data_IF_135313378203
#
_entry.id   IF_135313378203
#
_cell.length_a   1.000
_cell.length_b   1.000
_cell.length_c   1.000
_cell.angle_alpha   90.00
_cell.angle_beta   90.00
_cell.angle_gamma   90.00
#
_symmetry.space_group_name_H-M   'P 1'
#
loop_
_entity.id
_entity.type
_entity.pdbx_description
1 polymer ?
#
# COMPACT_ATOMS: atom_id res chain seq x y z
N UNK A 1 -10.41 -26.47 79.15
CA UNK A 1 -9.54 -25.16 79.16
C UNK A 1 -10.21 -24.00 78.16
N UNK A 2 -10.64 -23.39 79.02
CA UNK A 2 -10.74 -21.72 78.41
C UNK A 2 -9.55 -21.04 77.72
N UNK A 3 -10.03 -20.50 76.69
CA UNK A 3 -8.87 -19.01 76.14
C UNK A 3 -10.18 -18.26 75.11
N UNK A 4 -11.21 -17.49 75.70
CA UNK A 4 -11.38 -16.97 74.60
C UNK A 4 -10.22 -15.34 74.78
N UNK A 5 -10.62 -14.88 73.67
CA UNK A 5 -9.86 -13.40 72.96
C UNK A 5 -9.77 -13.24 71.37
N UNK A 6 -10.36 -12.58 70.57
CA UNK A 6 -11.51 -11.61 71.24
C UNK A 6 -10.55 -10.16 70.38
N UNK A 7 -10.82 -9.61 69.39
CA UNK A 7 -10.87 -8.51 68.43
C UNK A 7 -10.60 -8.36 66.87
N UNK A 8 -11.96 -8.47 66.50
CA UNK A 8 -12.53 -7.35 66.08
C UNK A 8 -11.26 -5.85 65.08
N UNK A 9 -11.83 -6.29 64.15
CA UNK A 9 -11.93 -4.38 63.24
C UNK A 9 -10.73 -4.06 62.57
N UNK A 10 -10.52 -3.84 60.94
CA UNK A 10 -11.97 -2.95 59.99
C UNK A 10 -11.14 -3.20 58.79
N UNK A 11 -12.78 -3.26 58.30
CA UNK A 11 -12.27 -2.70 56.60
C UNK A 11 -11.17 -2.05 56.18
N UNK A 12 -10.73 -2.57 54.99
CA UNK A 12 -10.67 -1.85 53.88
C UNK A 12 -10.36 -2.33 52.82
N UNK A 13 -11.22 -2.24 51.65
CA UNK A 13 -11.18 -3.44 50.52
C UNK A 13 -10.46 -2.46 49.50
N UNK A 14 -8.92 -3.21 49.21
CA UNK A 14 -7.63 -2.48 48.47
C UNK A 14 -8.43 -3.22 46.81
N UNK A 15 -9.03 -2.47 46.67
CA UNK A 15 -8.87 -2.48 45.23
C UNK A 15 -8.16 -1.47 44.22
N UNK A 16 -6.98 -2.67 44.19
CA UNK A 16 -5.77 -1.90 43.27
C UNK A 16 -6.05 -2.45 42.16
N UNK A 17 -7.13 -1.25 41.25
CA UNK A 17 -6.88 -1.62 39.59
C UNK A 17 -5.58 -1.58 38.97
N UNK A 18 -5.50 -2.50 38.61
CA UNK A 18 -4.05 -2.43 37.84
C UNK A 18 -4.20 -1.92 36.03
N UNK A 19 -3.71 -1.03 35.96
CA UNK A 19 -3.87 -0.61 34.64
C UNK A 19 -2.92 -1.93 33.87
N UNK A 20 -4.11 -2.95 33.34
CA UNK A 20 -3.59 -3.42 31.94
C UNK A 20 -3.41 -3.15 30.90
N UNK A 21 -2.34 -2.57 30.77
CA UNK A 21 -1.59 -2.49 29.16
C UNK A 21 -1.83 -3.51 28.18
N UNK A 22 -2.75 -2.65 27.16
CA UNK A 22 -3.27 -3.38 25.70
C UNK A 22 -2.71 -1.73 24.87
N UNK A 23 -0.98 -1.81 25.09
CA UNK A 23 -0.84 -0.86 23.32
C UNK A 23 -0.64 -1.68 22.45
N UNK A 24 -1.97 -1.54 21.56
CA UNK A 24 -2.05 -2.11 20.27
C UNK A 24 -0.95 -0.64 19.52
N UNK A 25 0.29 -1.36 18.83
CA UNK A 25 0.60 -0.47 17.84
C UNK A 25 -0.94 -0.24 16.25
N UNK A 26 -1.80 0.32 17.00
CA UNK A 26 -3.10 0.14 15.58
C UNK A 26 -2.92 1.35 14.72
N UNK A 27 -1.57 0.85 13.70
CA UNK A 27 -1.46 2.00 12.90
C UNK A 27 -2.01 0.43 11.58
N UNK A 28 -3.33 0.37 11.36
CA UNK A 28 -4.17 -0.85 10.90
C UNK A 28 -5.34 0.20 10.16
N UNK A 29 -4.63 1.13 8.81
CA UNK A 29 -5.47 2.08 8.16
C UNK A 29 -4.92 1.07 6.87
N UNK A 30 -5.89 0.78 5.50
CA UNK A 30 -5.14 0.08 4.33
C UNK A 30 -4.49 0.56 3.89
N UNK A 31 -3.74 1.56 4.19
CA UNK A 31 -3.33 2.58 3.07
C UNK A 31 -1.84 1.85 2.25
N UNK A 32 -1.60 2.31 0.95
CA UNK A 32 -1.43 1.59 0.08
C UNK A 32 0.13 1.40 0.51
N UNK A 33 0.76 0.41 0.96
CA UNK A 33 1.94 0.31 1.34
C UNK A 33 3.44 0.89 0.11
N UNK A 34 4.40 1.56 0.15
CA UNK A 34 5.58 1.99 -1.07
C UNK A 34 4.82 2.97 -1.92
N UNK A 35 3.33 3.04 -2.05
CA UNK A 35 3.24 3.84 -3.50
C UNK A 35 3.16 5.51 -2.83
N UNK A 36 2.69 5.77 -1.20
CA UNK A 36 3.32 6.94 -1.22
C UNK A 36 4.84 7.92 -0.69
N UNK A 37 5.36 6.75 -0.88
CA UNK A 37 6.81 6.82 -0.86
C UNK A 37 7.00 7.08 -2.12
N UNK A 38 6.83 6.56 -3.35
CA UNK A 38 7.41 6.90 -4.20
C UNK A 38 6.82 8.36 -4.85
N UNK A 39 5.51 8.85 -4.62
CA UNK A 39 4.58 9.81 -4.79
C UNK A 39 5.67 10.84 -4.30
N UNK A 40 5.87 10.89 -2.91
CA UNK A 40 6.43 11.86 -2.67
C UNK A 40 8.05 12.39 -2.76
N UNK A 41 8.68 11.27 -2.76
CA UNK A 41 9.28 11.18 -3.67
C UNK A 41 10.02 12.19 -4.74
N UNK A 42 9.18 12.04 -5.83
CA UNK A 42 8.99 12.42 -7.20
C UNK A 42 8.08 13.63 -6.77
N UNK A 43 7.21 14.03 -6.15
CA UNK A 43 6.93 15.58 -5.87
C UNK A 43 7.72 16.70 -5.52
N UNK A 44 9.03 15.82 -4.49
CA UNK A 44 10.19 16.37 -3.50
C UNK A 44 11.20 16.24 -4.63
N UNK A 45 10.93 16.37 -6.25
CA UNK A 45 12.14 16.51 -6.70
C UNK A 45 13.74 15.57 -6.72
N UNK A 46 13.26 14.49 -6.06
CA UNK A 46 14.02 13.75 -5.86
C UNK A 46 13.91 12.18 -6.09
N UNK A 47 12.82 11.98 -7.85
CA UNK A 47 12.76 11.13 -8.41
C UNK A 47 14.09 9.95 -8.39
N UNK A 48 15.16 10.66 -9.49
CA UNK A 48 16.61 9.81 -9.19
C UNK A 48 16.77 9.00 -8.18
N UNK A 49 16.62 9.62 -6.77
CA UNK A 49 16.74 8.41 -5.88
C UNK A 49 16.29 6.85 -6.52
N UNK A 50 14.85 7.16 -6.12
CA UNK A 50 13.57 6.14 -6.52
C UNK A 50 13.47 4.99 -8.41
N UNK A 51 13.94 6.09 -8.92
CA UNK A 51 13.95 5.61 -10.28
C UNK A 51 15.32 4.59 -10.70
N UNK A 52 14.53 3.39 -11.72
CA UNK A 52 15.73 1.79 -11.32
C UNK A 52 15.53 1.30 -10.53
N UNK A 53 14.94 1.66 -9.29
CA UNK A 53 15.04 0.79 -8.07
C UNK A 53 13.86 0.06 -7.85
N UNK A 54 14.03 -1.16 -7.57
CA UNK A 54 13.01 -2.60 -7.46
C UNK A 54 12.46 -2.31 -6.18
N UNK A 55 10.95 -2.07 -6.20
CA UNK A 55 10.03 -1.16 -5.50
C UNK A 55 8.85 -2.76 -5.38
N UNK A 56 8.38 -2.90 -4.29
CA UNK A 56 6.87 -3.34 -3.78
C UNK A 56 6.10 -2.74 -3.31
N UNK A 57 4.79 -2.57 -3.92
CA UNK A 57 3.86 -1.46 -3.90
C UNK A 57 2.53 -2.65 -3.25
N UNK A 58 1.60 -1.88 -2.75
CA UNK A 58 0.41 -3.31 -2.09
C UNK A 58 -0.46 -2.21 -2.27
N UNK A 59 -2.06 -2.75 -2.67
CA UNK A 59 -2.93 -2.19 -3.20
C UNK A 59 -3.99 -2.77 -3.63
N UNK A 60 -5.19 -1.92 -4.18
CA UNK A 60 -6.34 -2.38 -4.90
C UNK A 60 -6.10 -1.44 -6.06
N UNK A 61 -7.00 -2.87 -6.78
CA UNK A 61 -6.32 -1.86 -8.80
C UNK A 61 -7.96 -0.78 -9.35
N UNK A 62 -7.99 0.18 -8.84
CA UNK A 62 -8.58 1.22 -9.33
C UNK A 62 -9.29 1.30 -10.56
N UNK A 63 -8.07 1.47 -11.52
CA UNK A 63 -8.99 1.30 -12.98
C UNK A 63 -7.99 0.31 -13.82
N UNK A 64 -8.44 -0.33 -14.79
CA UNK A 64 -8.02 -1.05 -15.70
C UNK A 64 -8.16 -0.31 -17.02
N UNK A 65 -6.88 0.20 -17.65
CA UNK A 65 -6.62 1.38 -18.60
C UNK A 65 -6.66 0.47 -19.70
N UNK A 66 -6.05 -0.54 -19.97
CA UNK A 66 -5.54 -1.72 -20.77
C UNK A 66 -5.15 -2.61 -20.72
N UNK A 67 -5.21 -3.19 -21.50
CA UNK A 67 -4.93 -5.53 -20.92
C UNK A 67 -3.44 -5.17 -20.26
N UNK A 68 -2.59 -3.73 -20.28
CA UNK A 68 -1.28 -4.53 -19.95
C UNK A 68 -1.07 -2.98 -18.92
N UNK A 69 -2.05 -2.37 -18.94
CA UNK A 69 -2.10 -1.15 -17.81
C UNK A 69 -3.35 -0.80 -16.96
N UNK A 70 -2.71 -0.54 -15.80
CA UNK A 70 -3.67 -0.62 -14.56
C UNK A 70 -3.31 0.35 -13.20
N UNK A 71 -4.28 0.99 -12.83
CA UNK A 71 -3.15 1.86 -11.85
C UNK A 71 -4.04 1.31 -10.60
N UNK A 72 -2.64 1.31 -9.28
CA UNK A 72 -3.10 0.72 -8.48
C UNK A 72 -3.25 1.92 -7.18
N UNK A 73 -3.67 1.62 -6.11
CA UNK A 73 -4.32 2.84 -5.02
C UNK A 73 -4.83 2.17 -3.71
N UNK A 74 -5.23 2.78 -3.08
CA UNK A 74 -5.41 2.25 -1.55
C UNK A 74 -6.85 2.44 -1.75
N UNK A 75 -7.60 1.85 -0.59
CA UNK A 75 -8.96 1.66 -0.54
C UNK A 75 -9.98 2.48 -0.46
N UNK A 76 -10.80 2.84 -1.21
CA UNK A 76 -11.88 3.85 -1.73
C UNK A 76 -12.56 3.82 -0.52
N UNK A 77 -12.77 5.04 0.24
CA UNK A 77 -12.78 6.16 -0.42
C UNK A 77 -10.74 6.19 0.54
N UNK A 78 -9.54 6.67 -0.77
CA UNK A 78 -8.09 7.21 -0.35
C UNK A 78 -7.80 8.32 -0.60
N UNK A 79 -7.49 8.85 0.40
CA UNK A 79 -6.69 10.02 0.07
C UNK A 79 -5.12 10.15 -1.16
N UNK A 80 -5.01 8.91 -1.06
CA UNK A 80 -3.60 8.19 -1.64
C UNK A 80 -3.95 8.30 -3.27
N UNK A 81 -3.34 9.23 -4.31
CA UNK A 81 -3.53 9.07 -5.46
C UNK A 81 -2.51 7.88 -6.42
N UNK A 82 -3.83 7.10 -6.69
CA UNK A 82 -3.16 6.20 -7.31
C UNK A 82 -1.83 5.82 -8.37
N UNK A 83 -1.27 4.63 -8.41
CA UNK A 83 0.12 4.45 -9.19
C UNK A 83 -0.07 3.99 -10.72
N UNK A 84 0.21 4.60 -11.42
CA UNK A 84 0.34 3.88 -12.64
C UNK A 84 1.02 2.35 -12.42
N UNK A 85 0.61 1.59 -12.97
CA UNK A 85 1.52 0.05 -13.41
C UNK A 85 1.37 -0.49 -14.57
N UNK A 86 2.53 -0.88 -15.29
CA UNK A 86 2.73 -1.07 -16.71
C UNK A 86 2.82 -2.61 -17.20
N UNK A 87 2.29 -3.78 -17.52
CA UNK A 87 2.84 -5.09 -17.13
C UNK A 87 2.47 -5.66 -18.63
N UNK A 88 3.80 -6.40 -19.15
CA UNK A 88 4.04 -6.82 -20.65
C UNK A 88 3.32 -8.39 -20.46
N UNK A 89 3.54 -9.60 -19.72
CA UNK A 89 3.32 -10.91 -20.17
C UNK A 89 2.68 -11.74 -18.84
N UNK A 90 1.77 -10.91 -18.11
CA UNK A 90 1.51 -11.05 -16.72
C UNK A 90 -0.25 -11.65 -16.92
N UNK A 91 -0.91 -12.03 -16.09
CA UNK A 91 -1.99 -12.09 -16.16
C UNK A 91 -2.89 -10.90 -15.98
N UNK A 92 -4.25 -10.85 -17.02
CA UNK A 92 -4.52 -9.51 -16.52
C UNK A 92 -5.61 -9.36 -15.42
N UNK A 93 -5.63 -8.58 -14.56
CA UNK A 93 -6.14 -8.13 -13.10
C UNK A 93 -7.42 -7.36 -13.26
N UNK A 94 -8.56 -7.88 -12.45
CA UNK A 94 -9.64 -7.35 -12.37
C UNK A 94 -9.75 -6.16 -11.15
N UNK A 95 -10.73 -5.30 -12.17
CA UNK A 95 -10.46 -3.68 -10.94
C UNK A 95 -10.94 -4.41 -9.38
N UNK A 96 -11.23 -3.16 -8.61
CA UNK A 96 -11.13 -3.72 -7.11
C UNK A 96 -10.39 -5.40 -6.84
N UNK A 97 -9.45 -6.12 -7.47
CA UNK A 97 -8.49 -7.24 -6.70
C UNK A 97 -7.43 -6.20 -6.10
N UNK A 98 -7.32 -7.05 -5.29
CA UNK A 98 -6.36 -6.83 -3.88
C UNK A 98 -4.78 -7.30 -5.19
N UNK A 99 -4.02 -6.41 -5.43
CA UNK A 99 -2.70 -6.90 -5.68
C UNK A 99 -1.71 -6.26 -5.24
N UNK A 100 -0.34 -6.69 -4.62
CA UNK A 100 1.21 -6.86 -4.52
C UNK A 100 1.64 -6.79 -6.26
N UNK A 101 2.46 -6.18 -6.58
CA UNK A 101 3.25 -5.23 -7.76
C UNK A 101 4.50 -5.43 -7.08
N UNK A 102 5.55 -5.88 -7.57
CA UNK A 102 7.33 -5.86 -7.65
C UNK A 102 7.77 -5.33 -9.05
N UNK A 103 8.87 -4.56 -9.41
CA UNK A 103 9.24 -3.99 -9.97
C UNK A 103 9.94 -2.81 -10.40
N UNK A 104 10.98 -2.15 -11.05
CA UNK A 104 11.28 -0.97 -10.85
C UNK A 104 10.55 0.22 -11.31
N UNK A 105 10.78 1.40 -10.39
CA UNK A 105 10.30 2.57 -10.73
C UNK A 105 10.77 3.39 -11.50
N UNK A 106 9.92 3.75 -12.72
CA UNK A 106 10.42 4.53 -13.60
C UNK A 106 9.26 5.97 -13.65
N UNK A 107 10.30 7.14 -14.52
CA UNK A 107 9.19 8.14 -14.79
C UNK A 107 8.47 7.54 -16.14
N UNK A 108 7.12 8.09 -15.99
CA UNK A 108 6.83 7.23 -17.77
C UNK A 108 6.92 8.46 -18.55
N UNK A 109 7.02 7.83 -19.80
CA UNK A 109 7.38 8.05 -21.08
C UNK A 109 6.93 7.02 -22.01
N UNK A 110 5.01 7.75 -22.77
CA UNK A 110 4.39 6.57 -23.83
C UNK A 110 5.92 6.22 -24.49
N UNK A 111 6.20 7.04 -25.44
CA UNK A 111 7.36 6.47 -26.26
C UNK A 111 8.08 5.52 -25.77
N UNK A 112 9.21 5.45 -24.42
CA UNK A 112 9.89 4.83 -24.08
C UNK A 112 9.35 3.13 -23.59
N UNK A 113 8.17 3.21 -22.97
CA UNK A 113 7.02 2.47 -22.20
C UNK A 113 6.95 2.01 -23.53
N UNK A 114 6.24 2.03 -24.85
CA UNK A 114 5.92 1.58 -26.15
C UNK A 114 6.81 0.90 -26.52
N UNK A 115 8.06 0.90 -26.58
CA UNK A 115 9.18 0.87 -27.21
C UNK A 115 9.57 -1.16 -26.11
N UNK A 116 9.57 -0.61 -25.41
CA UNK A 116 10.14 -1.70 -23.70
C UNK A 116 8.66 -2.30 -24.07
N UNK A 117 7.75 -2.52 -24.28
CA UNK A 117 6.31 -3.14 -24.56
C UNK A 117 6.19 -4.24 -25.94
N UNK A 118 7.31 -3.15 -26.72
CA UNK A 118 6.89 -3.74 -28.32
C UNK A 118 5.50 -3.21 -28.62
N UNK A 119 4.78 -2.57 -28.32
CA UNK A 119 2.85 -2.57 -28.59
C UNK A 119 2.82 -1.27 -28.78
N UNK A 120 2.19 -0.55 -29.70
CA UNK A 120 1.13 0.70 -29.74
C UNK A 120 0.36 0.83 -28.61
N UNK A 121 0.61 1.48 -27.53
CA UNK A 121 -0.56 2.33 -26.62
C UNK A 121 -1.58 3.77 -27.42
N UNK A 122 -2.04 3.53 -26.81
CA UNK A 122 -3.45 4.65 -27.20
C UNK A 122 -3.01 5.54 -26.68
N UNK A 123 -2.82 7.22 -27.13
CA UNK A 123 -1.96 8.21 -26.53
C UNK A 123 -3.16 8.85 -25.55
N UNK A 124 -4.36 9.20 -26.22
CA UNK A 124 -5.49 10.03 -25.06
C UNK A 124 -5.66 9.33 -23.90
N UNK A 125 -5.25 7.73 -23.39
CA UNK A 125 -5.16 6.69 -22.03
C UNK A 125 -3.87 7.25 -21.45
N UNK A 126 -2.73 7.89 -21.94
CA UNK A 126 -1.91 8.01 -21.42
C UNK A 126 -1.43 8.94 -21.26
N UNK A 127 -1.97 9.99 -21.86
CA UNK A 127 -1.14 12.01 -21.96
C UNK A 127 -1.17 12.35 -20.60
N UNK A 128 -2.19 11.67 -19.71
CA UNK A 128 -2.49 12.38 -18.26
C UNK A 128 -1.15 11.53 -17.12
N UNK A 129 -0.32 10.52 -17.17
CA UNK A 129 0.12 10.19 -17.03
C UNK A 129 1.82 10.63 -17.40
N UNK A 130 2.14 11.32 -18.65
CA UNK A 130 3.33 11.31 -19.27
C UNK A 130 4.60 12.47 -17.76
N UNK A 131 5.33 12.02 -17.55
CA UNK A 131 6.48 12.52 -16.23
C UNK A 131 5.46 12.22 -15.27
N UNK A 132 4.45 11.24 -14.76
CA UNK A 132 4.15 10.68 -13.30
C UNK A 132 4.72 9.46 -13.30
N UNK A 133 5.49 9.03 -11.62
CA UNK A 133 5.91 7.64 -11.31
C UNK A 133 4.82 6.50 -11.77
N UNK A 134 5.54 5.77 -12.47
CA UNK A 134 5.19 4.10 -12.51
C UNK A 134 6.04 3.36 -12.50
N UNK A 135 5.39 2.00 -12.05
CA UNK A 135 6.04 0.59 -11.91
C UNK A 135 6.00 -0.13 -13.17
N UNK A 136 7.33 -0.32 -14.01
CA UNK A 136 6.91 -1.74 -15.04
C UNK A 136 6.83 -3.10 -13.96
N UNK A 137 5.68 -3.88 -13.91
CA UNK A 137 5.70 -4.96 -13.41
C UNK A 137 6.83 -6.04 -13.70
N UNK A 138 7.26 -6.63 -12.76
CA UNK A 138 8.46 -7.50 -13.52
C UNK A 138 7.46 -8.98 -12.16
N UNK A 139 6.42 -8.93 -11.34
CA UNK A 139 5.85 -9.85 -10.53
C UNK A 139 4.31 -8.95 -9.98
N UNK A 140 3.47 -9.71 -10.08
CA UNK A 140 2.67 -9.28 -9.90
C UNK A 140 1.81 -10.83 -8.85
N UNK A 141 1.39 -10.27 -7.21
CA UNK A 141 0.71 -11.32 -6.93
C UNK A 141 -0.96 -10.75 -6.94
N UNK A 142 -1.78 -11.80 -7.11
CA UNK A 142 -3.05 -11.78 -6.76
C UNK A 142 -3.71 -12.28 -5.25
N UNK A 143 -4.78 -12.33 -5.00
CA UNK A 143 -5.03 -12.36 -3.77
C UNK A 143 -4.19 -12.56 -2.06
N UNK A 144 -3.77 -11.19 -2.21
CA UNK A 144 -2.86 -10.81 -1.50
C UNK A 144 -3.98 -10.22 0.21
N UNK A 145 -3.83 -11.08 1.17
CA UNK A 145 -4.49 -10.38 2.49
C UNK A 145 -3.48 -9.23 2.94
N UNK A 146 -4.32 -8.04 2.39
CA UNK A 146 -4.15 -6.92 2.96
C UNK A 146 -4.97 -6.48 4.50
N UNK A 147 -3.97 -6.85 5.20
CA UNK A 147 -3.82 -6.90 6.83
C UNK A 147 -4.00 -5.52 7.38
#
# INVERSE_FOLDING_TARGET
>A
MWCTRGLRRRSAAVLVLTPLLLGLPGCGGGDPEGITEIRDTFESGDAGSVIGQERTVEGWVQEVISPWAFTVGGEEPSDVEPLLVIEKDMPPVDQDDPVRVTGPVGEFDLDEVQEELGRDLAENLYDQYQGEPYIMAESIAEDVEID
#
